data_IF_986000681733
#
_entry.id   IF_986000681733
#
_cell.length_a   1.000
_cell.length_b   1.000
_cell.length_c   1.000
_cell.angle_alpha   90.00
_cell.angle_beta   90.00
_cell.angle_gamma   90.00
#
_symmetry.space_group_name_H-M   'P 1'
#
loop_
_entity.id
_entity.type
_entity.pdbx_description
1 polymer ?
#
# COMPACT_ATOMS: atom_id res chain seq x y z
N UNK A 1 -5.33 23.42 -77.80
CA UNK A 1 -6.34 22.58 -77.23
C UNK A 1 -6.97 23.70 -76.20
N UNK A 2 -8.02 23.90 -77.03
CA UNK A 2 -8.65 25.46 -75.77
C UNK A 2 -9.08 25.77 -74.86
N UNK A 3 -9.02 27.09 -74.41
CA UNK A 3 -9.55 27.55 -73.37
C UNK A 3 -9.12 28.10 -72.06
N UNK A 4 -8.91 28.41 -71.06
CA UNK A 4 -8.98 28.94 -69.66
C UNK A 4 -10.93 29.47 -69.65
N UNK A 5 -11.12 28.84 -68.34
CA UNK A 5 -11.96 29.50 -67.15
C UNK A 5 -12.79 28.94 -66.21
N UNK A 6 -12.37 29.10 -64.76
CA UNK A 6 -13.63 29.66 -63.97
C UNK A 6 -14.21 28.72 -63.54
N UNK A 7 -14.20 28.07 -61.92
CA UNK A 7 -15.15 28.74 -60.96
C UNK A 7 -14.99 28.73 -59.43
N UNK A 8 -15.07 30.36 -58.92
CA UNK A 8 -15.06 30.62 -57.58
C UNK A 8 -16.26 29.83 -56.98
N UNK A 9 -16.66 29.17 -56.01
CA UNK A 9 -17.59 29.08 -54.69
C UNK A 9 -16.93 29.41 -53.49
N UNK A 10 -17.36 30.42 -52.86
CA UNK A 10 -17.25 30.80 -51.45
C UNK A 10 -17.69 29.78 -50.49
N UNK A 11 -17.77 29.84 -49.69
CA UNK A 11 -18.05 29.35 -48.47
C UNK A 11 -17.14 29.13 -47.03
N UNK A 12 -17.85 30.98 -46.17
CA UNK A 12 -17.47 31.26 -45.32
C UNK A 12 -17.95 30.74 -43.56
N UNK A 13 -17.20 30.58 -42.95
CA UNK A 13 -18.13 30.41 -41.48
C UNK A 13 -17.00 30.01 -40.44
N UNK A 14 -16.12 30.68 -39.78
CA UNK A 14 -16.15 31.31 -38.91
C UNK A 14 -16.42 30.75 -37.41
N UNK A 15 -15.09 30.36 -36.58
CA UNK A 15 -15.09 30.02 -35.44
C UNK A 15 -13.92 30.20 -34.90
N UNK A 16 -13.77 31.38 -34.56
CA UNK A 16 -12.49 32.26 -33.65
C UNK A 16 -11.85 31.11 -32.58
N UNK A 17 -10.61 30.69 -32.43
CA UNK A 17 -10.11 30.27 -31.29
C UNK A 17 -9.21 31.43 -30.86
N UNK A 18 -9.59 31.69 -29.77
CA UNK A 18 -8.94 32.59 -28.98
C UNK A 18 -7.47 31.97 -28.40
N UNK A 19 -6.63 33.35 -28.17
CA UNK A 19 -5.30 33.08 -28.20
C UNK A 19 -5.29 32.84 -26.76
N UNK A 20 -3.84 31.82 -26.12
CA UNK A 20 -4.08 31.46 -24.60
C UNK A 20 -4.07 32.82 -23.59
N UNK A 21 -4.97 32.43 -22.46
CA UNK A 21 -4.47 33.78 -21.32
C UNK A 21 -3.10 32.57 -20.70
N UNK A 22 -2.74 32.99 -20.24
CA UNK A 22 -0.92 33.30 -19.71
C UNK A 22 -1.53 33.38 -18.16
N UNK A 23 -1.64 31.68 -17.83
CA UNK A 23 -1.46 31.34 -16.35
C UNK A 23 -0.82 29.35 -16.34
N UNK A 24 -0.40 29.57 -17.65
CA UNK A 24 -0.14 28.08 -17.79
C UNK A 24 1.61 27.99 -17.19
N UNK A 25 2.55 28.49 -16.71
CA UNK A 25 4.21 28.97 -17.03
C UNK A 25 4.10 28.96 -15.54
N UNK A 26 3.87 27.98 -14.69
CA UNK A 26 4.43 27.40 -13.39
C UNK A 26 4.28 25.98 -12.91
N UNK A 27 3.63 25.10 -13.98
CA UNK A 27 3.41 23.27 -14.07
C UNK A 27 4.16 22.74 -15.29
N UNK A 28 5.71 23.63 -15.80
CA UNK A 28 6.56 22.85 -16.10
C UNK A 28 7.78 23.08 -15.62
N UNK A 29 7.32 22.63 -14.47
CA UNK A 29 9.09 22.09 -13.97
C UNK A 29 8.82 20.19 -13.30
N UNK A 30 9.32 19.88 -13.44
CA UNK A 30 9.17 18.36 -12.94
C UNK A 30 8.48 17.50 -13.08
N UNK A 31 8.66 17.34 -14.50
CA UNK A 31 8.38 15.73 -15.12
C UNK A 31 9.69 15.49 -14.68
N UNK A 32 9.39 14.10 -13.78
CA UNK A 32 11.63 13.34 -13.76
C UNK A 32 10.85 11.74 -14.02
N UNK A 33 11.07 11.15 -15.18
CA UNK A 33 10.98 9.87 -15.12
C UNK A 33 11.16 9.12 -13.96
N UNK A 34 10.66 8.14 -13.45
CA UNK A 34 10.47 7.32 -12.29
C UNK A 34 11.56 6.29 -13.13
N UNK A 35 12.06 5.26 -12.12
CA UNK A 35 12.86 4.04 -12.44
C UNK A 35 11.84 3.15 -12.52
N UNK A 36 10.97 2.44 -13.28
CA UNK A 36 10.32 1.19 -13.88
C UNK A 36 10.95 -0.35 -13.44
N UNK A 37 10.17 -1.03 -12.86
CA UNK A 37 10.64 -1.96 -12.78
C UNK A 37 9.65 -2.74 -14.01
N UNK A 38 10.28 -3.20 -15.11
CA UNK A 38 9.16 -3.87 -15.85
C UNK A 38 8.69 -5.80 -15.61
N UNK A 39 7.74 -6.06 -16.23
CA UNK A 39 7.10 -7.26 -15.09
C UNK A 39 7.73 -8.33 -16.04
N UNK A 40 7.84 -9.40 -15.53
CA UNK A 40 7.82 -10.75 -15.43
C UNK A 40 6.55 -11.48 -16.25
N UNK A 41 5.87 -11.99 -17.59
CA UNK A 41 5.52 -12.70 -17.86
C UNK A 41 4.74 -13.32 -17.74
N UNK A 42 3.79 -13.67 -16.51
CA UNK A 42 3.81 -14.97 -15.92
C UNK A 42 2.41 -15.08 -16.63
N UNK A 43 2.49 -16.68 -17.38
CA UNK A 43 1.56 -17.88 -17.50
C UNK A 43 0.45 -17.87 -16.26
N UNK A 44 -1.11 -17.37 -17.19
CA UNK A 44 -1.97 -17.86 -16.17
C UNK A 44 -2.29 -19.09 -16.49
N UNK A 45 -2.32 -20.32 -15.08
CA UNK A 45 -2.49 -21.27 -15.23
C UNK A 45 -3.80 -21.31 -14.51
N UNK A 46 -5.00 -21.63 -15.14
CA UNK A 46 -6.38 -21.97 -14.71
C UNK A 46 -6.30 -23.56 -13.85
N UNK A 47 -6.74 -23.84 -12.97
CA UNK A 47 -7.23 -24.60 -12.63
C UNK A 47 -8.35 -24.34 -11.36
N UNK A 48 -9.55 -25.55 -12.03
CA UNK A 48 -11.13 -25.72 -11.24
C UNK A 48 -10.97 -26.24 -10.49
N UNK A 49 -12.17 -25.57 -9.70
CA UNK A 49 -13.46 -25.53 -8.59
C UNK A 49 -13.56 -26.97 -8.27
N UNK A 50 -13.82 -27.09 -6.69
CA UNK A 50 -14.23 -27.92 -5.82
C UNK A 50 -14.20 -27.78 -4.23
N UNK A 51 -15.94 -27.12 -3.89
CA UNK A 51 -16.57 -27.39 -2.77
C UNK A 51 -16.13 -28.06 -1.57
N UNK A 52 -17.16 -27.71 -0.47
CA UNK A 52 -18.66 -27.70 -0.11
C UNK A 52 -18.90 -26.83 1.01
N UNK A 53 -19.37 -26.20 1.49
CA UNK A 53 -20.78 -26.41 2.18
C UNK A 53 -20.71 -26.51 3.96
N UNK A 54 -21.17 -26.01 4.58
CA UNK A 54 -22.23 -25.95 5.77
C UNK A 54 -22.74 -24.58 6.64
N UNK A 55 -23.85 -24.40 5.98
CA UNK A 55 -25.15 -24.60 6.64
C UNK A 55 -25.38 -23.78 7.82
N UNK A 56 -26.62 -23.03 7.75
CA UNK A 56 -27.53 -22.18 8.73
C UNK A 56 -28.31 -23.30 9.79
N UNK A 57 -28.19 -22.77 10.95
CA UNK A 57 -29.59 -22.43 11.35
C UNK A 57 -29.23 -21.48 12.57
N UNK A 58 -30.52 -21.05 12.98
CA UNK A 58 -30.65 -19.98 14.25
C UNK A 58 -30.62 -20.52 15.26
N UNK A 59 -30.78 -19.88 16.39
CA UNK A 59 -31.35 -20.08 17.75
C UNK A 59 -31.81 -18.40 19.09
N UNK A 60 -32.32 -18.23 19.13
CA UNK A 60 -32.73 -17.54 19.95
C UNK A 60 -32.50 -16.51 20.65
N UNK A 61 -32.14 -14.80 21.13
CA UNK A 61 -31.51 -14.49 22.55
C UNK A 61 -32.36 -14.60 23.73
N UNK A 62 -31.40 -14.58 24.70
CA UNK A 62 -31.57 -14.30 25.82
C UNK A 62 -30.41 -13.41 26.91
N UNK A 63 -30.91 -12.68 27.39
CA UNK A 63 -30.60 -11.61 28.57
C UNK A 63 -29.94 -12.45 29.55
N UNK A 64 -28.68 -11.83 30.27
CA UNK A 64 -28.58 -11.86 32.10
C UNK A 64 -27.64 -10.86 32.41
N UNK A 65 -27.93 -10.04 32.93
CA UNK A 65 -26.99 -8.85 33.81
C UNK A 65 -26.11 -9.53 34.84
N UNK A 66 -24.33 -9.04 34.66
CA UNK A 66 -23.56 -8.84 35.90
C UNK A 66 -23.26 -9.88 36.48
N UNK A 67 -21.55 -10.01 36.63
CA UNK A 67 -20.91 -9.14 38.27
C UNK A 67 -19.46 -9.91 37.56
N UNK A 68 -18.70 -8.77 37.80
CA UNK A 68 -17.41 -8.41 38.14
C UNK A 68 -16.17 -9.46 39.42
N UNK A 69 -15.10 -9.65 38.48
CA UNK A 69 -13.92 -10.29 38.83
C UNK A 69 -12.71 -9.95 38.00
N UNK A 70 -11.55 -9.79 38.51
CA UNK A 70 -10.49 -9.01 37.88
C UNK A 70 -9.41 -10.14 37.18
N UNK A 71 -8.38 -9.12 36.70
CA UNK A 71 -7.05 -9.00 36.29
C UNK A 71 -6.85 -11.25 35.39
N UNK A 72 -6.72 -10.78 34.06
CA UNK A 72 -4.95 -11.02 33.65
C UNK A 72 -4.33 -9.62 32.65
N UNK A 73 -3.99 -8.91 32.79
CA UNK A 73 -2.98 -8.37 31.69
C UNK A 73 -2.31 -8.88 31.31
N UNK A 74 -2.54 -9.57 29.90
CA UNK A 74 -1.68 -10.27 28.99
C UNK A 74 -1.62 -8.91 27.56
N UNK A 75 -0.96 -7.75 28.03
CA UNK A 75 -0.47 -6.98 26.70
C UNK A 75 0.74 -7.41 26.37
N UNK A 76 0.75 -8.34 25.98
CA UNK A 76 1.84 -8.76 24.80
C UNK A 76 2.11 -7.32 23.72
N UNK A 77 2.52 -6.18 24.76
CA UNK A 77 2.76 -5.08 23.92
C UNK A 77 4.48 -5.25 23.81
N UNK A 78 4.84 -6.17 22.75
CA UNK A 78 6.57 -6.28 22.07
C UNK A 78 6.74 -4.93 21.50
N UNK A 79 6.13 -3.88 21.54
CA UNK A 79 6.87 -2.72 21.11
C UNK A 79 8.16 -2.35 22.01
N UNK A 80 8.99 -2.34 21.50
CA UNK A 80 10.27 -1.86 21.73
C UNK A 80 10.43 -0.31 22.40
N UNK A 81 10.35 0.09 23.23
CA UNK A 81 10.24 1.23 24.43
C UNK A 81 11.51 2.14 24.55
N UNK A 82 12.71 1.27 23.81
CA UNK A 82 14.07 1.38 23.69
C UNK A 82 14.59 1.98 22.37
N UNK A 83 15.50 2.97 21.68
CA UNK A 83 15.94 3.26 20.76
C UNK A 83 16.43 1.57 20.50
N UNK A 84 16.57 0.96 18.89
CA UNK A 84 16.80 -0.21 18.46
C UNK A 84 17.47 0.29 17.31
N UNK A 85 18.90 0.29 16.81
CA UNK A 85 19.07 0.35 15.63
C UNK A 85 19.08 -0.50 14.72
N UNK A 86 18.77 -0.17 13.49
CA UNK A 86 18.32 -1.43 12.10
C UNK A 86 19.44 -2.10 12.04
N UNK A 87 19.51 -3.50 11.35
CA UNK A 87 20.71 -4.15 11.59
C UNK A 87 21.01 -4.02 10.53
N UNK A 88 21.81 -2.91 10.05
CA UNK A 88 22.60 -2.20 9.16
C UNK A 88 22.18 -2.80 7.23
N UNK A 89 20.66 -3.31 7.32
CA UNK A 89 20.36 -4.13 6.53
C UNK A 89 20.89 -4.03 4.57
N UNK A 90 22.05 -4.65 3.86
CA UNK A 90 21.96 -4.40 2.46
C UNK A 90 22.10 -5.93 1.77
N UNK A 91 21.20 -6.56 1.90
CA UNK A 91 21.15 -7.78 1.17
C UNK A 91 21.05 -7.43 -0.34
N UNK A 92 22.35 -7.55 -1.23
CA UNK A 92 22.14 -7.29 -2.49
C UNK A 92 22.47 -8.52 -3.40
N UNK A 93 21.77 -10.02 -3.07
CA UNK A 93 21.55 -10.77 -3.68
C UNK A 93 21.59 -10.73 -5.13
N UNK A 94 21.76 -10.71 -6.58
CA UNK A 94 21.52 -10.25 -7.76
C UNK A 94 20.49 -11.07 -8.32
N UNK A 95 19.40 -10.88 -8.21
CA UNK A 95 18.33 -11.13 -9.70
C UNK A 95 18.28 -10.33 -10.59
N UNK A 96 18.31 -10.93 -11.82
CA UNK A 96 18.69 -10.69 -13.21
C UNK A 96 17.85 -9.36 -13.81
N UNK A 97 18.76 -8.66 -14.72
CA UNK A 97 18.56 -7.55 -14.98
C UNK A 97 17.85 -6.16 -15.26
N UNK A 98 16.82 -6.23 -15.67
CA UNK A 98 15.98 -5.63 -16.02
C UNK A 98 14.62 -5.01 -15.35
N UNK A 99 13.95 -6.01 -14.75
CA UNK A 99 12.42 -6.27 -13.58
C UNK A 99 12.48 -6.11 -12.54
N UNK A 100 13.70 -5.84 -12.13
CA UNK A 100 13.97 -6.46 -10.78
C UNK A 100 15.13 -5.20 -9.91
N UNK A 101 15.23 -4.38 -11.05
CA UNK A 101 16.50 -3.98 -11.18
C UNK A 101 16.76 -2.82 -9.27
N UNK A 102 15.78 -2.67 -8.44
CA UNK A 102 15.95 -2.71 -7.55
C UNK A 102 15.40 -2.96 -6.50
N UNK A 103 16.24 -3.82 -5.45
CA UNK A 103 15.42 -4.65 -4.46
C UNK A 103 15.39 -3.82 -3.19
N UNK A 104 15.64 -2.62 -3.16
CA UNK A 104 16.04 -2.06 -2.03
C UNK A 104 16.56 -3.16 -0.79
N UNK A 105 16.65 -2.04 0.45
CA UNK A 105 16.82 -2.71 1.79
C UNK A 105 15.57 -4.00 2.23
N UNK A 106 16.10 -4.91 2.26
CA UNK A 106 15.54 -6.02 3.09
C UNK A 106 15.46 -6.71 4.21
N UNK A 107 16.25 -6.14 4.72
CA UNK A 107 17.57 -6.47 6.03
C UNK A 107 18.43 -7.56 5.78
N UNK A 108 19.39 -7.95 6.41
CA UNK A 108 20.40 -9.08 6.13
C UNK A 108 19.87 -10.35 5.87
N UNK A 109 21.24 -10.96 5.78
CA UNK A 109 20.89 -12.39 4.78
C UNK A 109 20.50 -13.62 5.93
N UNK A 110 21.26 -13.34 7.12
CA UNK A 110 20.27 -13.86 8.42
C UNK A 110 19.41 -13.39 8.79
N UNK A 111 18.69 -12.40 8.70
CA UNK A 111 17.87 -11.64 9.36
C UNK A 111 17.03 -10.79 8.52
N UNK A 112 15.88 -11.46 7.51
CA UNK A 112 15.66 -10.93 6.71
C UNK A 112 13.91 -10.39 7.57
N UNK A 113 14.06 -8.92 7.16
CA UNK A 113 12.90 -7.83 8.06
C UNK A 113 13.29 -6.93 8.35
N UNK A 114 14.56 -7.00 9.29
CA UNK A 114 15.20 -6.29 10.10
C UNK A 114 15.23 -4.84 9.49
N UNK A 115 14.72 -4.48 8.85
CA UNK A 115 14.95 -3.17 8.20
C UNK A 115 13.27 -2.58 8.02
N UNK A 116 12.49 -3.15 9.31
CA UNK A 116 11.38 -2.94 9.46
C UNK A 116 10.78 -3.33 11.33
N UNK A 117 9.89 -2.31 12.17
CA UNK A 117 10.10 -2.74 13.37
C UNK A 117 9.10 -2.02 13.79
N UNK A 118 8.27 -2.57 14.72
CA UNK A 118 7.02 -2.19 15.77
C UNK A 118 7.42 -1.41 16.70
N UNK A 119 7.61 0.15 17.00
CA UNK A 119 8.28 0.63 17.94
C UNK A 119 7.02 1.67 18.20
N UNK A 120 7.30 2.02 20.24
CA UNK A 120 6.53 2.71 20.75
C UNK A 120 6.65 4.13 20.27
N UNK A 121 4.99 4.47 20.43
CA UNK A 121 5.16 5.82 19.99
C UNK A 121 6.01 6.90 20.57
N UNK A 122 6.46 6.65 22.18
CA UNK A 122 7.44 7.61 22.71
C UNK A 122 8.36 7.55 22.11
N UNK A 123 8.98 7.28 21.44
CA UNK A 123 10.53 6.75 20.30
C UNK A 123 10.09 6.99 19.14
N UNK A 124 9.17 7.01 18.23
CA UNK A 124 9.13 7.23 17.21
C UNK A 124 9.45 8.01 16.59
N UNK A 125 10.03 9.47 17.29
CA UNK A 125 10.61 10.48 16.23
C UNK A 125 11.75 10.74 16.57
N UNK A 126 12.87 9.58 16.67
CA UNK A 126 13.75 8.55 16.88
C UNK A 126 14.35 8.11 15.76
N UNK A 127 13.75 7.71 15.15
CA UNK A 127 13.32 6.90 13.42
C UNK A 127 13.06 8.03 12.04
N UNK A 128 14.04 7.75 11.18
CA UNK A 128 13.87 8.96 10.24
C UNK A 128 11.97 8.59 9.69
N UNK A 129 11.94 7.52 9.41
CA UNK A 129 10.65 6.97 8.19
C UNK A 129 9.71 6.37 9.13
N UNK A 130 8.56 6.72 9.77
CA UNK A 130 7.45 6.25 10.26
C UNK A 130 6.22 6.09 9.30
N UNK A 131 5.72 4.69 9.86
CA UNK A 131 3.90 4.78 9.67
C UNK A 131 3.19 4.62 10.88
N UNK A 132 2.48 5.26 11.53
CA UNK A 132 1.63 5.38 12.44
C UNK A 132 0.04 4.51 11.83
N UNK A 133 -0.14 3.47 12.27
CA UNK A 133 -1.41 3.07 12.00
C UNK A 133 -2.08 2.94 13.47
N UNK A 134 -3.56 3.52 13.02
CA UNK A 134 -4.73 3.60 13.91
C UNK A 134 -5.80 2.86 13.44
N UNK A 135 -6.53 2.14 14.19
CA UNK A 135 -7.69 1.43 13.70
C UNK A 135 -8.54 2.00 14.28
N UNK A 136 -9.53 2.44 13.46
CA UNK A 136 -10.83 3.10 13.25
C UNK A 136 -12.08 2.33 13.42
N UNK A 137 -11.54 1.01 13.77
CA UNK A 137 -12.70 -0.26 14.30
C UNK A 137 -12.53 -0.32 15.66
N UNK A 138 -13.73 -1.03 16.16
CA UNK A 138 -13.97 -1.80 17.84
C UNK A 138 -13.37 -3.20 17.80
N UNK A 139 -12.71 -3.28 16.97
CA UNK A 139 -12.12 -4.91 17.09
C UNK A 139 -10.50 -4.94 16.47
N UNK A 140 -9.76 -5.31 17.30
CA UNK A 140 -8.51 -6.01 16.96
C UNK A 140 -8.31 -6.32 15.28
N UNK A 141 -7.08 -5.93 14.95
CA UNK A 141 -6.84 -6.41 13.45
C UNK A 141 -5.28 -7.05 13.47
N UNK A 142 -5.17 -8.32 13.15
CA UNK A 142 -3.79 -8.84 12.39
C UNK A 142 -3.55 -7.55 11.23
N UNK A 143 -2.10 -7.32 11.56
CA UNK A 143 -1.42 -6.35 10.56
C UNK A 143 -0.36 -7.52 10.19
N UNK A 144 0.45 -7.49 9.12
CA UNK A 144 1.89 -8.18 8.45
C UNK A 144 1.87 -6.83 7.84
N UNK A 145 3.72 -6.64 7.89
CA UNK A 145 4.58 -5.88 6.78
C UNK A 145 5.18 -6.63 6.21
N UNK A 146 5.52 -6.12 4.84
CA UNK A 146 6.60 -7.19 3.86
C UNK A 146 7.38 -6.80 3.34
N UNK A 147 8.46 -6.70 2.79
CA UNK A 147 9.27 -6.06 1.37
C UNK A 147 8.33 -6.78 0.12
N UNK A 148 8.57 -6.15 -0.82
CA UNK A 148 8.20 -6.60 -1.89
C UNK A 148 9.17 -7.60 -2.60
N UNK A 149 10.51 -7.67 -2.01
CA UNK A 149 11.67 -8.86 -1.88
C UNK A 149 11.33 -9.88 -0.87
N UNK A 150 10.92 -11.19 -1.50
CA UNK A 150 11.42 -11.79 -0.33
C UNK A 150 12.22 -12.55 0.37
N UNK A 151 12.26 -13.29 1.21
CA UNK A 151 13.46 -13.67 1.94
C UNK A 151 14.47 -14.79 0.68
N UNK A 152 13.95 -14.83 -0.39
CA UNK A 152 14.64 -16.04 -1.23
C UNK A 152 14.78 -15.21 -2.30
N UNK A 153 14.92 -13.85 -2.57
CA UNK A 153 15.56 -13.04 -2.77
C UNK A 153 14.24 -12.55 -4.86
N UNK A 154 13.10 -13.59 -4.22
CA UNK A 154 11.83 -12.82 -5.47
C UNK A 154 10.98 -11.84 -5.39
N UNK A 155 10.08 -11.34 -6.13
CA UNK A 155 9.46 -10.51 -5.94
C UNK A 155 8.08 -11.57 -5.80
N UNK A 156 8.35 -11.66 -4.11
CA UNK A 156 7.31 -12.83 -3.60
C UNK A 156 7.12 -12.29 -1.88
N UNK A 157 7.82 -11.06 -1.64
CA UNK A 157 7.36 -10.53 0.22
C UNK A 157 5.62 -10.91 0.86
N UNK A 158 4.87 -10.32 -0.70
CA UNK A 158 3.38 -10.17 0.02
C UNK A 158 3.02 -11.59 -0.03
N UNK A 159 3.22 -12.82 0.11
CA UNK A 159 2.54 -13.98 -0.09
C UNK A 159 2.84 -14.32 1.48
N UNK A 160 1.69 -15.25 2.37
CA UNK A 160 1.84 -15.74 3.60
C UNK A 160 3.04 -16.55 3.68
N UNK A 161 3.73 -16.00 4.83
CA UNK A 161 5.28 -17.33 5.35
C UNK A 161 6.42 -15.92 4.62
N UNK A 162 6.08 -14.78 4.10
CA UNK A 162 7.47 -14.45 3.60
C UNK A 162 7.16 -12.83 4.08
N UNK A 163 6.09 -12.78 5.08
CA UNK A 163 5.89 -11.31 5.94
C UNK A 163 7.39 -11.19 6.81
N UNK A 164 7.27 -9.66 6.70
CA UNK A 164 8.80 -9.30 7.27
C UNK A 164 8.59 -8.97 8.62
N UNK A 165 7.24 -8.14 9.15
CA UNK A 165 7.05 -8.22 10.65
C UNK A 165 5.52 -8.12 10.75
N UNK A 166 5.07 -8.85 11.88
CA UNK A 166 3.69 -8.95 12.19
C UNK A 166 2.83 -8.55 13.42
N UNK A 167 2.06 -7.87 13.50
CA UNK A 167 1.44 -7.32 14.64
C UNK A 167 -0.07 -7.26 14.76
N UNK A 168 -0.42 -7.32 16.50
CA UNK A 168 -1.62 -6.94 16.33
C UNK A 168 -2.02 -6.02 16.54
N UNK A 169 -3.00 -5.06 15.71
CA UNK A 169 -2.75 -3.73 16.04
C UNK A 169 -4.45 -3.01 16.70
N UNK A 170 -4.48 -3.02 18.32
CA UNK A 170 -5.39 -2.75 19.05
C UNK A 170 -6.75 -2.20 18.47
N UNK A 171 -8.15 -2.51 19.02
CA UNK A 171 -9.31 -2.10 18.95
C UNK A 171 -9.00 -0.56 19.34
N UNK A 172 -9.48 0.48 18.59
CA UNK A 172 -9.35 1.55 18.43
C UNK A 172 -8.02 1.93 19.00
N UNK A 173 -7.17 1.17 18.58
CA UNK A 173 -5.69 1.58 19.38
C UNK A 173 -4.67 1.97 18.39
N UNK A 174 -3.87 2.05 18.48
CA UNK A 174 -2.68 2.39 17.41
C UNK A 174 -1.13 1.95 17.50
N UNK A 175 -0.61 1.78 16.43
CA UNK A 175 0.84 0.51 16.28
C UNK A 175 1.69 2.14 15.88
N UNK A 176 2.64 1.75 15.77
CA UNK A 176 3.92 2.62 15.18
C UNK A 176 5.07 1.84 14.37
N UNK A 177 4.99 1.69 13.19
CA UNK A 177 6.15 1.10 12.30
C UNK A 177 7.08 1.92 11.85
N UNK A 178 8.35 1.64 12.61
CA UNK A 178 9.43 2.24 12.22
C UNK A 178 9.70 1.46 10.75
N UNK A 179 10.71 2.18 9.80
CA UNK A 179 11.29 1.89 8.63
C UNK A 179 13.29 2.06 8.04
N UNK A 180 13.84 1.43 7.86
CA UNK A 180 15.37 1.57 7.30
C UNK A 180 15.28 2.59 6.52
N UNK A 181 16.18 3.58 6.41
CA UNK A 181 16.08 3.58 4.54
C UNK A 181 16.23 3.16 3.03
N UNK A 182 16.05 3.20 2.40
CA UNK A 182 15.59 2.40 1.44
C UNK A 182 14.83 1.06 1.11
N UNK A 183 13.98 1.43 1.87
CA UNK A 183 13.29 0.10 2.43
C UNK A 183 11.76 -0.07 1.41
N UNK A 184 11.69 -1.15 0.70
CA UNK A 184 10.27 -0.66 -0.22
C UNK A 184 9.47 -2.46 0.03
N UNK A 185 7.52 -2.14 0.20
CA UNK A 185 7.04 -3.39 0.18
C UNK A 185 5.35 -2.76 0.69
N UNK A 186 4.69 -3.42 1.36
CA UNK A 186 3.71 -2.69 1.90
C UNK A 186 2.97 -3.55 3.47
N UNK A 187 2.27 -3.17 3.50
CA UNK A 187 1.41 -3.47 5.16
C UNK A 187 0.18 -4.13 4.96
N UNK A 188 -0.49 -4.77 5.42
CA UNK A 188 -1.90 -5.24 5.56
C UNK A 188 -2.59 -5.19 6.47
N UNK A 189 -3.69 -5.01 7.14
CA UNK A 189 -4.25 -5.63 8.43
C UNK A 189 -5.87 -5.83 7.79
N UNK A 190 -6.09 -7.10 8.74
CA UNK A 190 -7.50 -7.60 8.89
C UNK A 190 -8.00 -7.80 9.96
N UNK A 191 -9.39 -7.89 10.39
CA UNK A 191 -10.45 -7.70 11.50
C UNK A 191 -10.01 -9.21 11.88
N UNK A 192 -9.61 -9.91 12.82
CA UNK A 192 -9.46 -10.68 13.49
C UNK A 192 -8.11 -11.36 13.67
N UNK A 193 -7.62 -12.82 13.85
CA UNK A 193 -6.54 -12.83 14.15
C UNK A 193 -5.72 -13.22 13.13
N UNK A 194 -5.66 -13.21 12.10
CA UNK A 194 -4.98 -13.39 10.98
C UNK A 194 -5.32 -12.55 9.35
N UNK A 195 -3.90 -12.15 9.14
CA UNK A 195 -4.45 -11.74 7.69
C UNK A 195 -5.13 -12.29 6.62
N UNK A 196 -6.37 -11.83 5.65
CA UNK A 196 -6.91 -13.02 5.39
C UNK A 196 -5.74 -12.67 3.73
N UNK A 197 -5.85 -13.83 2.96
CA UNK A 197 -5.06 -14.33 1.76
C UNK A 197 -6.47 -14.71 0.67
N UNK A 198 -5.48 -14.14 -1.00
CA UNK A 198 -6.34 -15.24 -1.84
C UNK A 198 -6.03 -16.65 -1.58
N UNK A 199 -6.69 -16.83 -2.47
CA UNK A 199 -6.97 -18.49 -2.87
C UNK A 199 -5.28 -19.40 -3.11
N UNK A 200 -4.43 -18.39 -3.52
CA UNK A 200 -2.89 -18.50 -3.84
C UNK A 200 -1.82 -18.18 -2.70
N UNK A 201 -2.55 -17.85 -1.64
CA UNK A 201 -1.72 -17.21 -0.29
C UNK A 201 -1.23 -15.80 -0.32
N UNK A 202 -1.60 -15.21 -1.55
CA UNK A 202 -1.36 -13.65 -1.44
C UNK A 202 -2.19 -12.91 -0.32
N UNK A 203 -1.54 -11.80 0.05
CA UNK A 203 -2.06 -11.25 1.28
C UNK A 203 -3.13 -10.22 0.74
N UNK A 204 -4.23 -10.51 1.27
CA UNK A 204 -5.87 -9.81 0.78
C UNK A 204 -5.97 -8.52 1.75
N UNK A 205 -7.16 -7.63 0.99
CA UNK A 205 -7.59 -6.18 1.98
C UNK A 205 -6.78 -5.16 0.79
N UNK A 206 -6.55 -3.93 1.22
CA UNK A 206 -6.17 -3.06 1.21
C UNK A 206 -4.29 -2.94 1.74
N UNK A 207 -3.60 -2.33 0.44
CA UNK A 207 -2.33 -2.17 1.24
C UNK A 207 -1.80 -0.82 1.16
N UNK A 208 -1.22 -0.77 2.68
CA UNK A 208 -0.47 0.48 2.60
C UNK A 208 0.91 -0.04 1.71
N UNK A 209 0.94 0.01 0.28
CA UNK A 209 2.47 0.41 -0.22
C UNK A 209 3.29 1.22 -0.04
N UNK A 210 4.47 1.37 -0.24
CA UNK A 210 5.64 2.29 0.66
C UNK A 210 6.81 1.82 -0.03
N UNK A 211 7.83 3.35 0.07
CA UNK A 211 9.02 3.31 -0.71
C UNK A 211 9.95 4.54 0.33
N UNK A 212 10.58 3.61 1.24
CA UNK A 212 11.30 4.54 1.90
C UNK A 212 12.49 5.38 1.56
N UNK A 213 12.70 6.15 1.52
CA UNK A 213 14.18 7.10 0.79
C UNK A 213 15.21 5.87 -0.38
N UNK A 214 13.90 5.98 -1.64
CA UNK A 214 14.43 5.17 -2.05
C UNK A 214 16.13 5.90 -2.98
N UNK A 215 16.91 5.34 -2.79
CA UNK A 215 18.10 5.73 -3.33
C UNK A 215 18.77 6.17 -4.77
N UNK A 216 17.80 4.63 -5.73
CA UNK A 216 17.58 4.85 -7.11
C UNK A 216 16.71 6.58 -7.39
N UNK A 217 16.14 6.97 -6.83
CA UNK A 217 15.01 8.14 -7.09
C UNK A 217 15.66 9.16 -6.24
N UNK A 218 16.78 9.43 -5.89
CA UNK A 218 17.49 10.76 -5.39
C UNK A 218 17.00 10.90 -3.86
N UNK A 219 17.04 9.70 -3.33
CA UNK A 219 16.41 9.33 -1.59
C UNK A 219 15.23 9.87 -1.46
N UNK A 220 14.20 10.11 -2.59
CA UNK A 220 12.53 10.08 -2.24
C UNK A 220 12.02 9.20 -2.08
N UNK A 221 10.81 9.58 -0.94
CA UNK A 221 9.98 8.32 -0.84
C UNK A 221 8.45 8.39 -1.26
N UNK A 222 7.81 7.05 -1.41
CA UNK A 222 6.67 7.12 -1.88
C UNK A 222 5.73 6.13 -0.82
N UNK A 223 4.29 6.93 -0.92
CA UNK A 223 3.37 5.61 -0.31
C UNK A 223 1.71 6.02 -0.95
N UNK A 224 1.34 4.97 -0.54
CA UNK A 224 -0.06 4.87 -1.07
C UNK A 224 -0.89 3.84 -0.78
N UNK A 225 -2.45 4.22 -0.98
CA UNK A 225 -3.18 2.60 -0.47
C UNK A 225 -3.82 1.96 -1.81
N UNK A 226 -3.91 1.12 -1.71
CA UNK A 226 -3.82 0.13 -2.86
C UNK A 226 -4.74 -1.03 -2.43
N UNK A 227 -6.18 -0.77 -3.84
CA UNK A 227 -6.65 -2.40 -3.57
C UNK A 227 -6.75 -2.92 -4.58
N UNK A 228 -5.68 -2.89 -5.78
CA UNK A 228 -5.25 -3.75 -6.41
C UNK A 228 -5.45 -5.41 -6.59
N UNK A 229 -4.97 -6.16 -5.82
CA UNK A 229 -4.93 -7.72 -5.87
C UNK A 229 -6.17 -7.88 -5.08
N UNK A 230 -7.14 -6.85 -3.84
CA UNK A 230 -8.49 -7.82 -3.99
C UNK A 230 -9.23 -7.64 -4.92
N UNK A 231 -9.48 -6.07 -5.74
CA UNK A 231 -9.94 -5.71 -6.66
C UNK A 231 -10.17 -6.81 -8.00
N UNK A 232 -9.33 -7.82 -8.06
CA UNK A 232 -8.93 -8.74 -8.96
C UNK A 232 -9.73 -9.73 -8.77
N UNK A 233 -10.08 -10.10 -7.71
CA UNK A 233 -11.13 -11.32 -6.57
C UNK A 233 -12.26 -10.65 -7.01
N UNK A 234 -13.14 -11.66 -7.47
CA UNK A 234 -14.22 -11.65 -7.50
C UNK A 234 -15.30 -11.28 -6.10
N UNK A 235 -14.07 -12.59 -4.92
CA UNK A 235 -15.25 -12.57 -3.62
C UNK A 235 -14.74 -11.70 -3.02
N UNK A 236 -13.52 -11.36 -2.76
CA UNK A 236 -13.12 -9.80 -2.00
C UNK A 236 -13.34 -8.88 -2.55
N UNK A 237 -13.23 -8.19 -3.80
CA UNK A 237 -13.98 -6.68 -4.25
C UNK A 237 -15.13 -6.06 -3.50
N UNK A 238 -16.16 -6.91 -2.98
CA UNK A 238 -17.38 -6.41 -2.54
C UNK A 238 -17.42 -6.26 -1.21
N UNK A 239 -16.00 -6.65 -0.42
CA UNK A 239 -15.28 -6.26 0.82
C UNK A 239 -14.04 -6.40 0.94
N UNK A 240 -13.24 -5.06 0.04
CA UNK A 240 -12.55 -4.00 0.15
C UNK A 240 -12.33 -3.22 1.36
N UNK A 241 -11.37 -3.47 2.92
CA UNK A 241 -11.56 -2.66 3.57
C UNK A 241 -11.24 -1.19 2.99
N UNK A 242 -11.72 -0.39 3.61
CA UNK A 242 -11.16 1.49 3.50
C UNK A 242 -9.78 1.60 4.27
N UNK A 243 -8.68 2.03 3.46
CA UNK A 243 -8.00 2.31 3.86
C UNK A 243 -7.25 3.90 3.46
N UNK A 244 -6.55 4.75 4.15
CA UNK A 244 -6.30 6.24 4.31
C UNK A 244 -4.81 6.07 4.74
N UNK A 245 -4.11 6.35 3.83
CA UNK A 245 -2.62 6.73 3.79
C UNK A 245 -2.03 8.34 3.57
N UNK A 246 -1.92 8.76 5.17
CA UNK A 246 -1.35 10.64 4.44
C UNK A 246 0.27 10.61 4.63
N UNK A 247 0.78 11.57 4.26
CA UNK A 247 1.91 12.26 4.94
C UNK A 247 2.16 13.70 4.13
N UNK A 248 2.52 14.68 4.52
CA UNK A 248 2.85 15.93 4.10
C UNK A 248 1.61 16.88 3.39
N UNK A 249 0.51 16.59 4.27
CA UNK A 249 -0.64 17.38 3.53
C UNK A 249 -1.47 16.71 2.69
N UNK A 250 -0.62 15.67 2.24
CA UNK A 250 -1.43 14.55 0.78
C UNK A 250 -1.69 13.70 1.83
N UNK A 251 -3.03 12.64 1.05
CA UNK A 251 -3.56 11.70 1.32
C UNK A 251 -3.99 10.73 -0.07
N UNK A 252 -3.69 9.80 0.57
CA UNK A 252 -4.22 8.41 -0.68
C UNK A 252 -5.00 7.53 0.30
N UNK A 253 -6.60 7.39 -0.48
CA UNK A 253 -7.55 6.73 0.25
C UNK A 253 -8.30 6.14 -0.71
N UNK A 254 -8.66 4.83 -0.17
CA UNK A 254 -9.98 3.71 -0.67
C UNK A 254 -10.82 3.88 0.53
N UNK A 255 -11.87 3.84 0.08
CA UNK A 255 -13.05 3.41 0.89
C UNK A 255 -13.70 2.06 0.86
N UNK A 256 -14.55 1.99 1.41
CA UNK A 256 -15.24 0.30 1.53
C UNK A 256 -15.83 0.25 0.14
N UNK A 257 -15.29 -1.17 -0.28
CA UNK A 257 -15.82 -1.53 -2.03
C UNK A 257 -14.72 -0.96 -2.93
N UNK A 258 -13.75 -0.21 -3.00
CA UNK A 258 -12.55 -0.04 -3.06
C UNK A 258 -12.77 0.67 -4.34
N UNK A 259 -13.38 1.60 -4.06
CA UNK A 259 -13.42 3.28 -4.59
C UNK A 259 -12.53 4.19 -3.75
N UNK A 260 -12.00 5.03 -4.88
CA UNK A 260 -10.96 6.03 -3.69
C UNK A 260 -10.56 7.31 -4.20
N UNK A 261 -9.48 7.99 -3.88
CA UNK A 261 -8.97 9.22 -4.77
C UNK A 261 -7.28 9.31 -4.28
N UNK A 262 -6.74 9.11 -4.67
CA UNK A 262 -5.05 9.80 -4.98
C UNK A 262 -4.70 7.80 -4.60
N UNK A 263 -5.62 7.56 -5.22
CA UNK A 263 -5.19 5.04 -4.63
C UNK A 263 -4.70 4.65 -5.67
N UNK A 264 -4.33 3.25 -5.62
CA UNK A 264 -4.13 2.42 -6.91
C UNK A 264 -5.28 1.54 -6.61
N UNK A 265 -6.38 1.33 -7.75
CA UNK A 265 -8.02 1.32 -7.76
C UNK A 265 -7.65 0.23 -8.88
N UNK A 266 -8.65 -0.76 -9.18
CA UNK A 266 -8.69 -1.59 -9.82
C UNK A 266 -8.31 -1.46 -11.49
N UNK A 267 -8.12 -1.87 -12.40
CA UNK A 267 -7.71 -1.62 -13.77
C UNK A 267 -6.20 -0.37 -13.45
N UNK A 268 -5.56 0.19 -12.79
CA UNK A 268 -4.34 0.95 -12.20
C UNK A 268 -3.15 0.20 -12.37
N UNK A 269 -3.07 -1.11 -12.80
CA UNK A 269 -1.59 -2.01 -12.68
C UNK A 269 -0.63 -1.69 -13.60
N UNK A 270 -1.30 -1.07 -14.19
CA UNK A 270 0.38 0.48 -14.91
C UNK A 270 -0.13 1.65 -14.98
N UNK A 271 -0.90 2.15 -14.01
CA UNK A 271 -0.35 3.60 -13.19
C UNK A 271 0.84 3.63 -12.44
N UNK A 272 1.43 4.67 -12.84
CA UNK A 272 2.72 5.41 -11.95
C UNK A 272 2.57 6.55 -11.21
N UNK A 273 3.50 6.73 -10.05
CA UNK A 273 3.39 7.99 -9.49
C UNK A 273 2.04 8.83 -8.58
N UNK A 274 1.38 7.94 -8.40
CA UNK A 274 -0.51 7.81 -7.54
C UNK A 274 -0.02 7.70 -6.08
N UNK A 275 -0.60 8.31 -5.50
CA UNK A 275 -0.07 9.03 -3.84
C UNK A 275 0.55 9.93 -3.50
N UNK A 276 1.55 9.31 -2.43
CA UNK A 276 2.29 9.92 -1.97
C UNK A 276 3.79 10.40 -2.41
N UNK A 277 4.11 11.43 -3.21
CA UNK A 277 5.51 11.77 -3.40
C UNK A 277 6.26 12.73 -2.85
N UNK A 278 7.17 12.24 -1.80
CA UNK A 278 7.74 12.59 -0.85
C UNK A 278 9.13 13.50 -1.07
N UNK A 279 9.37 14.36 -1.09
CA UNK A 279 11.08 14.83 -1.13
C UNK A 279 12.16 14.12 -0.19
N UNK A 280 13.50 13.68 -0.58
CA UNK A 280 14.37 13.02 0.48
C UNK A 280 14.31 13.98 1.83
N UNK A 281 14.48 13.15 3.24
CA UNK A 281 14.12 13.73 4.48
C UNK A 281 13.15 12.68 4.97
N UNK A 282 13.11 13.15 6.75
CA UNK A 282 11.98 12.62 7.31
C UNK A 282 10.51 12.32 7.25
N UNK A 283 10.56 11.08 7.09
CA UNK A 283 8.65 10.61 6.41
C UNK A 283 7.73 10.43 7.86
N UNK A 284 6.73 10.92 8.01
CA UNK A 284 5.49 10.50 8.63
C UNK A 284 4.27 10.48 8.64
N UNK A 285 3.94 8.63 8.17
CA UNK A 285 2.81 8.74 7.70
C UNK A 285 1.86 8.26 8.91
N UNK A 286 0.36 8.93 8.30
CA UNK A 286 -0.62 8.25 9.68
C UNK A 286 -1.49 7.40 8.32
N UNK A 287 -1.43 6.20 8.88
CA UNK A 287 -2.06 5.47 8.01
C UNK A 287 -3.57 5.24 9.00
N UNK A 288 -5.03 5.02 8.34
CA UNK A 288 -5.88 4.50 9.02
C UNK A 288 -6.85 3.32 8.57
N UNK A 289 -6.92 2.16 8.76
CA UNK A 289 -7.29 1.02 9.07
C UNK A 289 -8.84 1.14 9.59
N UNK A 290 -9.89 0.59 8.72
CA UNK A 290 -10.87 0.14 8.95
C UNK A 290 -11.79 1.57 8.87
N UNK A 291 -13.41 1.90 9.60
CA UNK A 291 -14.14 2.47 8.95
C UNK A 291 -13.90 3.56 9.40
N UNK A 292 -13.77 4.55 8.29
CA UNK A 292 -13.74 5.92 8.08
C UNK A 292 -14.82 6.60 7.06
N UNK A 293 -15.41 7.57 7.30
CA UNK A 293 -15.93 8.49 6.57
C UNK A 293 -15.36 9.07 5.59
N UNK A 294 -15.33 9.28 4.28
CA UNK A 294 -15.35 10.36 3.58
C UNK A 294 -15.15 11.72 4.08
#
# INVERSE_FOLDING_TARGET
MRISSSTILLGAALGVSAHPSRHAAHQAAHKRDFVVANKPTTTIIEYVTAAAVAAESSTTAAAVAATSAASSDDDDDDDSSEYVEFCGGSTSKRATLAEIAYKGNTGTDDDYGCNMMVVSSSIADQYEYTATFKNDVAKSQACVCFNKIGPDGGINGFFSGNEAISFTLPASGTKVVAFEANSQGGCVCTVGDTVATTDIGQFAGTWLEFDMANSSNDDWSGADASCLVSSIYPKLEAIIPPLKVCGSGTCSTILSGGDGTNAYLKGMEAADGVGLNLAAGKVRLTITVGEFSA
#
